data_IF_665903032726
#
_entry.id   IF_665903032726
#
_cell.length_a   1.000
_cell.length_b   1.000
_cell.length_c   1.000
_cell.angle_alpha   90.00
_cell.angle_beta   90.00
_cell.angle_gamma   90.00
#
_symmetry.space_group_name_H-M   'P 1'
#
loop_
_entity.id
_entity.type
_entity.pdbx_description
1 polymer ?
#
# COMPACT_ATOMS: atom_id res chain seq x y z
N UNK A 1 18.92 -1.18 12.07
CA UNK A 1 18.17 -0.74 12.83
C UNK A 1 16.95 -0.04 12.90
N UNK A 2 16.88 -0.07 11.19
CA UNK A 2 15.48 0.67 11.05
C UNK A 2 14.01 0.41 11.23
N UNK A 3 13.78 -0.47 10.88
CA UNK A 3 12.49 -1.97 12.19
C UNK A 3 12.68 -1.11 13.20
N UNK A 4 13.07 -1.13 14.21
CA UNK A 4 13.07 -0.51 15.60
C UNK A 4 12.39 0.98 15.71
N UNK A 5 13.22 1.73 14.62
CA UNK A 5 13.05 2.88 14.48
C UNK A 5 11.75 3.07 13.58
N UNK A 6 11.32 2.42 12.77
CA UNK A 6 9.98 2.25 12.18
C UNK A 6 8.75 2.01 13.03
N UNK A 7 8.70 1.17 13.49
CA UNK A 7 7.92 0.56 14.78
C UNK A 7 7.41 1.80 15.78
N UNK A 8 8.58 2.58 16.07
CA UNK A 8 7.96 3.45 17.34
C UNK A 8 7.76 5.24 16.58
N UNK A 9 8.17 5.00 15.28
CA UNK A 9 7.41 6.15 14.45
C UNK A 9 6.20 5.76 14.02
N UNK A 10 5.47 4.33 14.22
CA UNK A 10 4.38 3.77 13.51
C UNK A 10 3.84 4.17 15.03
N UNK A 11 4.04 3.61 15.89
CA UNK A 11 3.42 3.63 17.51
C UNK A 11 2.98 5.24 17.75
N UNK A 12 3.48 6.43 17.71
CA UNK A 12 3.45 7.81 17.46
C UNK A 12 2.41 7.73 16.19
N UNK A 13 2.45 7.68 15.15
CA UNK A 13 1.48 8.31 13.89
C UNK A 13 -0.17 6.90 14.20
N UNK A 14 0.18 6.09 14.59
CA UNK A 14 -0.91 5.22 14.98
C UNK A 14 -2.12 6.34 15.70
N UNK A 15 -1.81 6.77 16.80
CA UNK A 15 -2.58 8.05 17.68
C UNK A 15 -2.76 8.93 16.78
N UNK A 16 -2.18 9.35 16.11
CA UNK A 16 -2.60 10.66 14.88
C UNK A 16 -3.87 9.91 13.88
N UNK A 17 -3.66 8.86 13.99
CA UNK A 17 -4.42 8.10 12.73
C UNK A 17 -5.81 7.85 13.41
N UNK A 18 -5.64 7.28 13.79
CA UNK A 18 -7.18 7.01 15.19
C UNK A 18 -8.08 8.30 15.48
N UNK A 19 -7.01 9.61 16.15
CA UNK A 19 -7.94 10.40 16.14
C UNK A 19 -8.71 11.30 15.05
N UNK A 20 -8.44 10.79 14.13
CA UNK A 20 -8.96 11.36 12.50
C UNK A 20 -9.97 9.92 12.38
N UNK A 21 -9.79 8.94 12.50
CA UNK A 21 -10.99 8.18 12.12
C UNK A 21 -11.92 7.66 12.95
N UNK A 22 -11.58 7.88 14.40
CA UNK A 22 -13.08 7.67 15.50
C UNK A 22 -14.02 8.32 15.20
N UNK A 23 -14.04 9.39 14.55
CA UNK A 23 -15.56 9.73 14.27
C UNK A 23 -16.70 8.58 13.17
N UNK A 24 -15.57 8.05 12.25
CA UNK A 24 -16.11 6.76 11.20
C UNK A 24 -16.53 5.77 12.16
N UNK A 25 -15.11 4.99 12.94
CA UNK A 25 -15.82 4.17 13.69
C UNK A 25 -16.80 4.53 14.81
N UNK A 26 -16.65 5.33 15.46
CA UNK A 26 -17.90 5.41 16.23
C UNK A 26 -19.23 5.34 15.68
N UNK A 27 -19.35 6.11 14.52
CA UNK A 27 -20.45 6.08 13.60
C UNK A 27 -20.85 4.93 13.25
N UNK A 28 -20.36 3.90 12.26
CA UNK A 28 -20.45 2.46 12.04
C UNK A 28 -20.62 1.74 13.27
N UNK A 29 -20.16 2.04 14.66
CA UNK A 29 -20.42 0.83 16.05
C UNK A 29 -21.82 1.12 16.26
N UNK A 30 -22.26 2.57 15.96
CA UNK A 30 -23.72 2.79 16.38
C UNK A 30 -24.92 2.32 15.65
N UNK A 31 -24.88 1.74 14.31
CA UNK A 31 -25.22 1.49 13.54
C UNK A 31 -25.22 -0.43 13.28
N UNK A 32 -23.93 -0.95 13.30
CA UNK A 32 -23.65 -2.29 13.50
C UNK A 32 -23.81 -2.92 14.92
N UNK A 33 -24.07 -2.03 15.46
CA UNK A 33 -23.90 -2.67 17.44
C UNK A 33 -22.87 -3.01 17.71
N UNK A 34 -21.39 -3.18 17.54
CA UNK A 34 -20.51 -3.54 17.68
C UNK A 34 -19.97 -2.89 18.93
N UNK A 35 -19.04 -3.14 19.70
CA UNK A 35 -18.02 -2.59 20.72
C UNK A 35 -17.54 -1.94 20.42
N UNK A 36 -16.89 -0.85 20.35
CA UNK A 36 -15.83 0.40 19.83
C UNK A 36 -14.91 0.18 21.12
N UNK A 37 -14.14 -0.84 20.99
CA UNK A 37 -12.91 -1.10 22.52
C UNK A 37 -11.59 -1.41 21.76
N UNK A 38 -10.67 -1.17 22.44
CA UNK A 38 -8.84 -1.29 21.64
C UNK A 38 -9.08 -2.40 20.96
N UNK A 39 -9.38 -3.77 20.71
CA UNK A 39 -9.29 -4.58 20.25
C UNK A 39 -10.24 -3.98 18.59
N UNK A 40 -11.29 -3.83 18.41
CA UNK A 40 -11.31 -3.41 17.90
C UNK A 40 -10.84 -2.59 16.74
N UNK A 41 -10.33 -1.74 17.37
CA UNK A 41 -9.26 -0.31 16.95
C UNK A 41 -7.75 -1.23 16.65
N UNK A 42 -8.03 -1.90 17.29
CA UNK A 42 -6.21 -2.88 16.85
C UNK A 42 -6.92 -3.58 15.49
N UNK A 43 -8.06 -3.96 15.66
CA UNK A 43 -8.21 -5.27 14.19
C UNK A 43 -8.09 -4.52 12.98
N UNK A 44 -9.08 -2.69 12.73
CA UNK A 44 -9.38 -2.24 12.07
C UNK A 44 -7.55 -1.52 11.61
N UNK A 45 -7.12 -0.97 12.43
CA UNK A 45 -5.47 -0.65 12.08
C UNK A 45 -4.43 -1.44 11.52
N UNK A 46 -4.94 -3.15 11.93
CA UNK A 46 -4.17 -4.17 11.22
C UNK A 46 -4.71 -4.40 9.88
N UNK A 47 -5.39 -4.27 9.50
CA UNK A 47 -6.39 -4.51 8.20
C UNK A 47 -5.83 -3.28 7.45
N UNK A 48 -5.80 -2.19 7.87
CA UNK A 48 -5.55 -0.87 7.05
C UNK A 48 -3.38 -1.08 6.81
N UNK A 49 -2.67 -1.36 8.04
CA UNK A 49 -1.62 -1.51 7.63
C UNK A 49 -0.99 -2.60 7.28
N UNK A 50 -1.64 -3.61 7.76
CA UNK A 50 -1.26 -5.46 7.53
C UNK A 50 -1.25 -5.76 6.00
N UNK A 51 -1.18 -4.93 5.11
CA UNK A 51 -0.96 -5.39 3.67
C UNK A 51 -0.22 -6.19 3.21
N UNK A 52 0.26 -7.10 2.41
CA UNK A 52 1.08 -8.55 2.28
C UNK A 52 1.25 -8.83 0.86
N UNK A 53 1.67 -8.57 0.31
CA UNK A 53 2.10 -8.33 -1.32
C UNK A 53 2.37 -9.84 -1.63
N UNK A 54 1.38 -10.51 -2.03
CA UNK A 54 1.63 -11.79 -2.59
C UNK A 54 2.19 -11.78 -3.77
N UNK A 55 2.68 -13.19 -4.26
CA UNK A 55 3.78 -13.20 -5.13
C UNK A 55 3.26 -12.80 -6.56
N UNK A 56 3.50 -11.24 -7.44
CA UNK A 56 2.97 -10.65 -8.14
C UNK A 56 2.91 -11.18 -9.87
N UNK A 57 3.75 -12.54 -9.64
CA UNK A 57 3.63 -13.59 -10.55
C UNK A 57 1.94 -14.14 -10.89
N UNK A 58 1.18 -14.04 -10.06
CA UNK A 58 -0.12 -14.58 -9.55
C UNK A 58 -0.86 -12.95 -10.08
N UNK A 59 -1.63 -13.39 -11.59
CA UNK A 59 -2.26 -12.15 -11.73
C UNK A 59 -3.43 -11.59 -10.83
N UNK A 60 -3.98 -12.35 -10.39
CA UNK A 60 -5.12 -12.35 -8.95
C UNK A 60 -4.20 -11.69 -8.31
N UNK A 61 -2.83 -11.80 -7.78
CA UNK A 61 -2.37 -10.51 -6.85
C UNK A 61 -2.02 -9.15 -7.04
N UNK A 62 -1.62 -9.41 -8.49
CA UNK A 62 -1.44 -7.91 -8.93
C UNK A 62 -2.37 -7.09 -9.30
N UNK A 63 -3.75 -7.57 -9.06
CA UNK A 63 -5.16 -6.89 -9.28
C UNK A 63 -5.99 -6.74 -8.21
N UNK A 64 -5.44 -6.74 -7.03
CA UNK A 64 -5.58 -6.49 -5.41
C UNK A 64 -6.03 -4.99 -5.07
N UNK A 65 -7.34 -4.49 -5.47
CA UNK A 65 -7.27 -2.97 -4.94
C UNK A 65 -7.68 -2.49 -3.41
N UNK A 66 -8.27 -3.71 -2.78
CA UNK A 66 -8.58 -3.42 -1.35
C UNK A 66 -8.25 -2.40 -0.47
N UNK A 67 -6.55 -2.34 -0.82
CA UNK A 67 -5.59 -1.68 -0.39
C UNK A 67 -5.81 0.21 -0.08
N UNK A 68 -5.77 0.24 -1.62
CA UNK A 68 -5.96 1.70 -2.38
C UNK A 68 -6.95 2.36 -1.98
N UNK A 69 -8.14 2.16 -0.94
CA UNK A 69 -9.32 3.17 -1.15
C UNK A 69 -8.61 4.42 -0.33
N UNK A 70 -9.70 5.39 -0.37
CA UNK A 70 -9.22 6.59 0.53
C UNK A 70 -9.34 6.22 1.84
N UNK A 71 -9.67 5.51 2.61
CA UNK A 71 -9.82 5.65 4.02
C UNK A 71 -8.64 5.02 4.37
N UNK A 72 -7.79 3.87 3.25
CA UNK A 72 -6.67 3.03 3.85
C UNK A 72 -5.48 4.37 3.95
N UNK A 73 -5.53 4.93 2.85
CA UNK A 73 -4.52 5.89 2.62
C UNK A 73 -4.58 6.92 3.44
N UNK A 74 -5.82 7.51 3.80
CA UNK A 74 -5.56 8.17 4.74
C UNK A 74 -5.08 7.94 6.39
N UNK A 75 -5.07 6.59 6.24
CA UNK A 75 -5.16 6.06 7.71
C UNK A 75 -3.84 5.32 7.79
N UNK A 76 -2.88 4.90 6.85
CA UNK A 76 -1.93 3.97 7.23
C UNK A 76 -0.97 4.79 7.53
N UNK A 77 -0.10 4.38 8.61
CA UNK A 77 0.93 5.12 9.11
C UNK A 77 2.25 5.18 8.32
N UNK A 78 3.20 6.03 8.52
CA UNK A 78 4.53 6.17 7.42
C UNK A 78 5.59 4.99 7.81
N UNK A 79 5.66 4.03 8.94
CA UNK A 79 6.51 3.12 8.52
C UNK A 79 6.98 2.24 7.72
N UNK A 80 6.38 2.20 7.11
CA UNK A 80 7.05 1.55 5.45
C UNK A 80 7.93 2.21 4.59
N UNK A 81 7.57 3.45 4.82
CA UNK A 81 8.82 4.61 4.24
C UNK A 81 10.28 4.47 5.11
N UNK A 82 10.27 4.30 6.24
CA UNK A 82 11.53 4.03 7.11
C UNK A 82 12.46 2.88 6.70
N UNK A 83 12.03 1.65 6.83
CA UNK A 83 12.19 0.57 6.24
C UNK A 83 11.88 0.11 5.11
N UNK A 84 12.74 -0.30 4.27
CA UNK A 84 12.84 -0.71 2.73
C UNK A 84 12.38 -2.22 3.10
N UNK A 85 12.49 -3.00 3.99
CA UNK A 85 12.27 -4.21 4.42
C UNK A 85 9.93 -4.09 4.94
N UNK A 86 9.90 -3.69 5.29
CA UNK A 86 8.46 -3.42 5.44
C UNK A 86 7.69 -3.20 4.07
N UNK A 87 8.61 -1.70 3.31
CA UNK A 87 8.02 -1.55 2.18
C UNK A 87 7.55 -2.96 1.11
N UNK A 88 9.18 -3.80 1.49
CA UNK A 88 8.81 -4.91 0.48
C UNK A 88 8.14 -5.52 1.36
N UNK A 89 7.77 -5.83 2.13
CA UNK A 89 5.93 -6.68 3.30
C UNK A 89 4.73 -6.06 2.24
N UNK A 90 4.94 -4.96 1.90
CA UNK A 90 3.69 -4.50 1.37
C UNK A 90 3.77 -4.73 0.18
N UNK A 91 4.82 -4.32 -0.81
CA UNK A 91 5.04 -3.86 -2.12
C UNK A 91 5.75 -4.84 -2.62
N UNK A 92 6.41 -5.46 -2.46
CA UNK A 92 7.63 -6.36 -2.82
C UNK A 92 9.01 -5.29 -3.20
N UNK A 93 9.92 -5.69 -3.72
CA UNK A 93 11.13 -4.96 -3.63
C UNK A 93 10.96 -4.41 -5.39
N UNK A 94 11.20 -2.92 -5.53
CA UNK A 94 10.78 -2.38 -6.57
C UNK A 94 11.48 -2.91 -8.19
N UNK A 95 12.43 -3.85 -8.23
CA UNK A 95 13.01 -4.66 -9.61
C UNK A 95 12.09 -5.81 -9.68
N UNK A 96 11.38 -6.69 -8.32
CA UNK A 96 10.70 -7.43 -8.49
C UNK A 96 9.08 -6.99 -8.73
N UNK A 97 8.81 -6.05 -8.72
CA UNK A 97 7.69 -5.57 -9.02
C UNK A 97 7.43 -5.51 -11.22
N UNK A 98 8.90 -5.07 -11.43
CA UNK A 98 8.91 -4.69 -12.72
C UNK A 98 9.22 -5.76 -13.33
N UNK A 99 9.68 -6.99 -12.74
CA UNK A 99 10.30 -8.94 -13.42
C UNK A 99 9.03 -9.06 -13.63
N UNK A 100 7.94 -8.99 -12.14
CA UNK A 100 6.39 -9.46 -12.34
C UNK A 100 5.76 -9.08 -13.56
N UNK A 101 5.82 -7.56 -13.59
CA UNK A 101 4.95 -7.59 -14.69
C UNK A 101 5.36 -8.03 -16.12
N UNK A 102 6.52 -8.12 -16.27
CA UNK A 102 7.55 -8.86 -17.78
C UNK A 102 6.65 -10.16 -17.19
N UNK A 103 6.54 -11.31 -16.10
CA UNK A 103 6.49 -12.37 -15.95
C UNK A 103 5.08 -12.85 -16.50
N UNK A 104 4.37 -11.82 -15.65
CA UNK A 104 3.15 -12.31 -16.13
C UNK A 104 2.24 -11.86 -17.63
N UNK A 105 3.14 -11.07 -18.39
CA UNK A 105 2.95 -10.90 -19.30
C UNK A 105 1.95 -9.55 -19.88
N UNK A 106 1.81 -8.78 -18.67
CA UNK A 106 1.56 -7.56 -18.80
C UNK A 106 2.35 -6.43 -19.54
N UNK A 107 3.81 -6.70 -19.45
CA UNK A 107 4.42 -5.57 -20.02
C UNK A 107 5.60 -6.19 -21.05
N UNK A 108 6.12 -5.83 -21.75
CA UNK A 108 7.15 -5.96 -23.04
C UNK A 108 8.50 -5.94 -22.14
N UNK A 109 9.18 -7.02 -22.96
CA UNK A 109 10.54 -7.35 -22.00
C UNK A 109 11.46 -6.12 -22.30
N UNK A 110 11.70 -5.10 -23.11
CA UNK A 110 12.00 -4.15 -23.92
C UNK A 110 11.68 -2.94 -22.54
N UNK A 111 10.57 -2.86 -22.07
CA UNK A 111 10.06 -1.55 -21.31
C UNK A 111 10.59 -2.27 -19.89
N UNK A 112 10.61 -3.55 -19.67
CA UNK A 112 10.59 -4.09 -18.03
C UNK A 112 11.97 -3.55 -18.19
N UNK A 113 13.08 -4.04 -19.07
CA UNK A 113 14.29 -3.88 -19.22
C UNK A 113 14.62 -2.46 -19.07
N UNK A 114 14.28 -1.55 -19.37
CA UNK A 114 14.46 -0.07 -19.58
C UNK A 114 14.36 0.71 -18.26
N UNK A 115 12.62 0.22 -17.33
CA UNK A 115 12.13 0.71 -16.11
C UNK A 115 13.29 -0.07 -15.24
N UNK A 116 13.90 -1.06 -15.59
CA UNK A 116 14.57 -1.83 -14.25
C UNK A 116 16.13 -1.15 -14.46
N UNK A 117 16.07 -0.32 -15.02
CA UNK A 117 17.45 0.31 -14.80
C UNK A 117 17.89 0.64 -13.24
N UNK A 118 19.04 0.46 -12.52
CA UNK A 118 19.76 1.50 -10.88
C UNK A 118 19.43 2.47 -10.96
N UNK A 119 19.97 3.12 -11.85
CA UNK A 119 19.16 4.74 -11.92
C UNK A 119 17.72 4.65 -11.35
N UNK A 120 16.67 4.34 -12.15
CA UNK A 120 15.46 4.70 -12.31
C UNK A 120 14.70 4.10 -10.75
N UNK A 121 14.79 2.60 -10.81
CA UNK A 121 14.89 1.95 -9.55
C UNK A 121 15.06 2.87 -8.75
N UNK A 122 16.06 3.51 -8.08
CA UNK A 122 16.68 4.07 -7.04
C UNK A 122 15.60 5.63 -6.55
N UNK A 123 15.52 6.58 -7.87
CA UNK A 123 14.81 7.56 -7.93
C UNK A 123 13.38 7.16 -7.42
N UNK A 124 13.00 6.59 -8.59
CA UNK A 124 11.76 5.86 -8.21
C UNK A 124 10.87 5.18 -6.57
N UNK A 125 12.16 4.55 -5.91
CA UNK A 125 11.95 4.31 -4.62
C UNK A 125 11.99 5.20 -3.78
N UNK A 126 13.21 6.70 -4.06
CA UNK A 126 13.37 7.89 -2.81
C UNK A 126 11.72 8.63 -3.33
N UNK A 127 11.53 9.03 -4.34
CA UNK A 127 10.36 9.55 -5.02
C UNK A 127 8.87 9.26 -4.05
N UNK A 128 9.06 7.31 -4.35
CA UNK A 128 7.93 6.80 -3.35
C UNK A 128 7.73 7.33 -1.81
N UNK A 129 9.05 7.31 -1.11
CA UNK A 129 9.69 7.72 0.03
C UNK A 129 8.75 9.11 0.70
N UNK A 130 9.32 10.04 -0.40
CA UNK A 130 9.16 11.32 0.01
C UNK A 130 7.45 11.40 -0.53
N UNK A 131 6.68 10.64 -0.67
CA UNK A 131 5.37 11.00 -1.22
C UNK A 131 4.98 11.53 -2.65
N UNK A 132 6.01 12.00 -3.23
CA UNK A 132 6.22 12.11 -4.33
C UNK A 132 6.02 11.67 -5.73
N UNK A 133 4.28 11.13 -6.41
CA UNK A 133 4.46 10.76 -7.77
C UNK A 133 3.80 11.61 -8.77
N UNK A 134 3.66 10.66 -10.26
CA UNK A 134 2.95 11.40 -11.19
C UNK A 134 1.18 10.77 -10.87
N UNK A 135 0.13 11.75 -11.15
CA UNK A 135 -0.93 11.38 -10.89
C UNK A 135 -1.40 11.83 -12.25
N UNK A 136 -1.99 10.46 -12.55
CA UNK A 136 -3.20 10.64 -14.11
C UNK A 136 -4.59 10.81 -13.25
N UNK A 137 -4.89 11.63 -13.70
CA UNK A 137 -6.62 12.33 -12.61
C UNK A 137 -7.59 11.36 -13.25
N UNK A 138 -7.56 11.44 -14.71
CA UNK A 138 -8.16 10.76 -15.25
C UNK A 138 -8.08 9.03 -15.80
N UNK A 139 -7.82 8.13 -15.35
CA UNK A 139 -7.41 6.95 -15.61
C UNK A 139 -8.42 6.18 -16.71
N UNK A 140 -7.50 5.66 -17.90
CA UNK A 140 -8.52 4.83 -18.91
C UNK A 140 -9.04 3.88 -17.99
N UNK A 141 -10.39 3.88 -18.22
CA UNK A 141 -11.12 2.21 -18.02
C UNK A 141 -11.17 1.91 -18.55
N UNK A 142 -11.23 0.14 -18.76
CA UNK A 142 -11.35 -0.61 -19.64
C UNK A 142 -12.53 -1.09 -19.68
N UNK A 143 -13.26 -0.56 -20.72
CA UNK A 143 -14.69 -0.68 -20.56
C UNK A 143 -14.97 -2.48 -20.49
N UNK A 144 -15.55 -3.05 -19.57
CA UNK A 144 -15.49 -4.73 -19.55
C UNK A 144 -16.55 -5.17 -20.74
N UNK A 145 -15.72 -5.88 -21.41
CA UNK A 145 -16.50 -6.76 -23.12
C UNK A 145 -17.54 -7.29 -21.85
N UNK A 146 -18.48 -6.93 -22.15
CA UNK A 146 -19.66 -7.97 -21.42
C UNK A 146 -19.85 -8.57 -22.86
N UNK A 147 -18.91 -9.76 -22.95
CA UNK A 147 -19.20 -10.91 -23.58
C UNK A 147 -19.77 -12.24 -22.84
#
# INVERSE_FOLDING_TARGET
MNDIYARRLAQTSLFHQVMRIHGTLWAATQVTKEQLDLAFVKEEMMRINGRRAMPLLVGAAAKENLNDTHLTHLTEHCAWAESARAYAVQQQTPLTQHIASMGRMSETITQAKTASSGQLLFNEHMARIDGISEFEEEPIMEEEDDS
#
